data_IF_255980974801
#
_entry.id   IF_255980974801
#
_cell.length_a   1.000
_cell.length_b   1.000
_cell.length_c   1.000
_cell.angle_alpha   90.00
_cell.angle_beta   90.00
_cell.angle_gamma   90.00
#
_symmetry.space_group_name_H-M   'P 1'
#
loop_
_entity.id
_entity.type
_entity.pdbx_description
1 polymer ?
#
# COMPACT_ATOMS: atom_id res chain seq x y z
N UNK A 1 -1.04 -20.36 17.07
CA UNK A 1 0.58 -19.28 16.92
C UNK A 1 0.54 -18.10 17.04
N UNK A 2 1.33 -17.64 17.02
CA UNK A 2 1.73 -16.34 17.25
C UNK A 2 2.04 -15.80 15.88
N UNK A 3 0.75 -14.57 15.38
CA UNK A 3 0.92 -13.95 14.31
C UNK A 3 2.36 -13.24 14.27
N UNK A 4 3.12 -13.34 13.39
CA UNK A 4 4.68 -12.81 12.71
C UNK A 4 4.05 -11.82 10.85
N UNK A 5 3.75 -10.66 11.63
CA UNK A 5 3.83 -9.73 10.03
C UNK A 5 4.74 -8.97 9.82
N UNK A 6 5.60 -9.39 8.49
CA UNK A 6 5.98 -8.25 7.99
C UNK A 6 6.04 -7.43 6.68
N UNK A 7 6.21 -6.21 7.34
CA UNK A 7 5.52 -4.87 6.39
C UNK A 7 6.96 -4.24 5.54
N UNK A 8 6.68 -4.36 4.13
CA UNK A 8 8.05 -4.13 3.39
C UNK A 8 7.13 -3.07 2.69
N UNK A 9 8.13 -1.35 3.00
CA UNK A 9 7.68 -0.20 2.23
C UNK A 9 8.76 0.67 1.39
N UNK A 10 8.59 0.85 0.34
CA UNK A 10 8.82 1.44 -0.91
C UNK A 10 10.26 2.57 0.04
N UNK A 11 9.61 3.18 0.94
CA UNK A 11 10.16 4.28 1.20
C UNK A 11 10.51 4.54 2.94
N UNK A 12 11.59 5.16 3.42
CA UNK A 12 11.89 4.89 4.99
C UNK A 12 11.11 6.34 5.54
N UNK A 13 10.23 6.99 5.03
CA UNK A 13 10.05 8.52 5.79
C UNK A 13 8.80 8.45 5.84
N UNK A 14 8.24 8.76 4.90
CA UNK A 14 6.22 9.04 4.52
C UNK A 14 5.53 8.08 5.08
N UNK A 15 6.02 6.73 4.55
CA UNK A 15 5.31 5.35 4.93
C UNK A 15 5.29 5.21 6.06
N UNK A 16 6.66 4.91 7.01
CA UNK A 16 6.56 4.54 8.05
C UNK A 16 6.36 5.78 9.36
N UNK A 17 5.59 6.91 8.70
CA UNK A 17 4.89 8.20 9.86
C UNK A 17 3.78 7.64 9.59
N UNK A 18 3.14 6.97 8.88
CA UNK A 18 1.67 6.75 8.28
C UNK A 18 1.59 5.20 9.40
N UNK A 19 2.71 4.30 8.97
CA UNK A 19 2.82 3.16 9.54
C UNK A 19 2.71 3.28 11.17
N UNK A 20 3.48 4.07 11.71
CA UNK A 20 3.47 4.71 13.09
C UNK A 20 2.35 4.87 13.73
N UNK A 21 1.21 5.18 12.68
CA UNK A 21 0.27 5.87 13.14
C UNK A 21 -1.27 5.08 13.19
N UNK A 22 -1.20 3.99 12.11
CA UNK A 22 -1.53 2.62 11.80
C UNK A 22 -1.42 1.81 12.94
N UNK A 23 0.01 1.47 13.44
CA UNK A 23 0.19 0.73 14.33
C UNK A 23 -0.27 0.73 15.69
N UNK A 24 -0.40 2.23 15.88
CA UNK A 24 -0.88 2.66 17.17
C UNK A 24 -2.52 2.57 17.50
N UNK A 25 -2.70 2.66 16.49
CA UNK A 25 -4.61 2.57 15.64
C UNK A 25 -5.21 1.31 16.28
N UNK A 26 -3.98 0.27 15.65
CA UNK A 26 -4.53 -1.19 15.46
C UNK A 26 -3.63 -2.45 15.93
N UNK A 27 -2.29 -2.07 16.54
CA UNK A 27 -1.13 -3.19 16.67
C UNK A 27 -0.96 -2.89 17.95
N UNK A 28 -0.93 -2.21 18.73
CA UNK A 28 -0.09 -2.02 19.52
C UNK A 28 -1.27 -2.30 21.44
N UNK A 29 -2.64 -2.83 20.71
CA UNK A 29 -3.29 -3.82 21.31
C UNK A 29 -3.66 -5.13 21.13
N UNK A 30 -2.51 -5.53 20.04
CA UNK A 30 -2.60 -6.91 19.38
C UNK A 30 -1.62 -7.28 19.59
N UNK A 31 -1.74 -9.42 19.63
CA UNK A 31 -0.66 -10.31 19.73
C UNK A 31 0.09 -9.98 19.12
N UNK A 32 0.05 -9.69 17.90
CA UNK A 32 0.62 -9.72 16.45
C UNK A 32 1.99 -8.79 16.48
N UNK A 33 2.46 -9.53 16.65
CA UNK A 33 4.01 -8.88 16.47
C UNK A 33 4.56 -8.67 15.01
N UNK A 34 4.51 -7.45 14.78
CA UNK A 34 4.66 -6.25 13.25
C UNK A 34 6.20 -5.97 13.35
N UNK A 35 7.13 -6.85 12.27
CA UNK A 35 8.20 -6.61 12.31
C UNK A 35 8.24 -5.62 10.74
N UNK A 36 9.17 -3.93 10.71
CA UNK A 36 9.00 -3.48 9.44
C UNK A 36 10.38 -3.37 8.69
N UNK A 37 10.68 -3.65 7.55
CA UNK A 37 11.66 -3.08 6.49
C UNK A 37 11.55 -2.15 5.37
N UNK A 38 12.58 -1.69 5.26
CA UNK A 38 12.21 -0.86 4.05
C UNK A 38 12.93 -1.23 2.50
N UNK A 39 12.47 -1.69 1.39
CA UNK A 39 13.31 -2.22 0.31
C UNK A 39 14.35 -0.87 0.03
N UNK A 40 14.08 0.51 -0.21
CA UNK A 40 14.58 1.74 -0.74
C UNK A 40 15.04 2.19 -1.97
N UNK A 41 14.21 1.28 -2.60
CA UNK A 41 14.00 1.63 -4.07
C UNK A 41 12.49 1.43 -4.83
N UNK A 42 12.11 1.24 -6.00
CA UNK A 42 10.81 1.35 -6.43
C UNK A 42 10.63 0.17 -6.61
N UNK A 43 9.40 -0.17 -7.36
CA UNK A 43 8.51 -1.95 -7.31
C UNK A 43 9.51 -2.41 -8.79
N UNK A 44 9.75 -1.66 -9.80
CA UNK A 44 10.23 -1.62 -11.20
C UNK A 44 11.75 -2.69 -10.83
N UNK A 45 12.53 -1.85 -10.14
CA UNK A 45 14.01 -2.56 -9.15
C UNK A 45 13.91 -3.70 -8.98
N UNK A 46 13.03 -3.58 -7.44
CA UNK A 46 12.53 -5.57 -7.31
C UNK A 46 12.20 -6.26 -8.24
N UNK A 47 11.24 -5.96 -9.19
CA UNK A 47 10.90 -6.36 -10.02
C UNK A 47 11.80 -7.34 -11.57
N UNK A 48 12.29 -6.31 -11.34
CA UNK A 48 14.04 -6.46 -12.44
C UNK A 48 15.17 -8.08 -11.46
N UNK A 49 15.21 -7.29 -10.40
CA UNK A 49 15.79 -8.54 -9.44
C UNK A 49 15.20 -9.53 -9.57
N UNK A 50 14.30 -9.82 -9.13
CA UNK A 50 13.62 -11.28 -9.22
C UNK A 50 13.14 -11.54 -10.69
N UNK A 51 13.38 -11.32 -11.84
CA UNK A 51 13.30 -11.87 -12.97
C UNK A 51 14.73 -12.09 -13.22
N UNK A 52 15.86 -11.88 -12.82
CA UNK A 52 17.35 -12.58 -12.50
C UNK A 52 17.39 -13.42 -11.62
N UNK A 53 16.52 -13.53 -10.41
CA UNK A 53 16.12 -14.63 -9.49
C UNK A 53 15.14 -15.12 -8.79
N UNK A 54 14.38 -16.12 -9.99
CA UNK A 54 12.57 -16.38 -9.35
C UNK A 54 12.68 -17.13 -8.08
N UNK A 55 13.71 -17.40 -7.79
CA UNK A 55 13.77 -18.43 -6.04
C UNK A 55 14.61 -17.31 -5.13
N UNK A 56 14.60 -15.83 -5.21
CA UNK A 56 14.84 -15.16 -4.71
C UNK A 56 13.96 -14.74 -3.41
N UNK A 57 14.39 -14.79 -2.09
CA UNK A 57 13.74 -14.81 -0.98
C UNK A 57 13.96 -12.90 -0.74
N UNK A 58 12.16 -12.46 -0.50
CA UNK A 58 12.61 -10.93 -0.30
C UNK A 58 13.06 -10.48 0.85
N UNK A 59 12.77 -11.39 2.25
CA UNK A 59 13.18 -11.47 3.54
C UNK A 59 14.89 -11.65 3.47
N UNK A 60 15.52 -12.65 2.63
CA UNK A 60 17.14 -12.61 2.73
C UNK A 60 17.74 -11.52 1.52
N UNK A 61 16.68 -11.23 0.66
CA UNK A 61 17.15 -9.71 0.12
C UNK A 61 17.05 -8.56 1.34
N UNK A 62 15.99 -8.43 1.63
CA UNK A 62 16.01 -7.10 2.61
C UNK A 62 17.12 -7.58 3.58
N UNK A 63 17.69 -8.73 4.62
CA UNK A 63 18.53 -8.76 5.11
C UNK A 63 19.79 -8.34 4.63
N UNK A 64 19.98 -8.78 3.53
CA UNK A 64 21.02 -8.57 2.69
C UNK A 64 21.83 -7.14 2.12
N UNK A 65 20.45 -6.44 2.42
CA UNK A 65 20.93 -4.92 1.77
C UNK A 65 21.74 -3.80 1.81
N UNK A 66 22.53 -3.89 1.49
CA UNK A 66 23.65 -2.39 1.79
C UNK A 66 23.55 -1.34 1.33
N UNK A 67 22.55 -0.73 0.85
CA UNK A 67 21.76 0.26 1.05
C UNK A 67 20.69 0.47 2.02
N UNK A 68 19.98 -0.32 2.67
CA UNK A 68 19.33 -0.11 4.28
C UNK A 68 19.98 -1.23 4.96
N UNK A 69 20.76 -0.73 5.95
CA UNK A 69 21.16 -2.15 7.03
C UNK A 69 20.44 -1.83 8.02
N UNK A 70 19.49 -0.72 8.70
CA UNK A 70 18.39 -1.07 9.57
C UNK A 70 17.75 -2.52 9.19
N UNK A 71 16.81 -2.72 8.15
CA UNK A 71 16.55 -4.51 7.43
C UNK A 71 17.33 -5.33 8.53
N UNK A 72 18.91 -5.23 8.31
CA UNK A 72 19.14 -6.41 9.21
C UNK A 72 19.45 -6.61 10.64
N UNK A 73 19.35 -4.99 11.41
CA UNK A 73 18.97 -5.19 12.55
C UNK A 73 17.48 -5.13 13.08
N UNK A 74 16.48 -4.82 12.21
CA UNK A 74 14.86 -5.29 12.10
C UNK A 74 14.95 -6.75 11.94
N UNK A 75 15.24 -7.66 11.21
CA UNK A 75 15.34 -9.33 10.92
C UNK A 75 16.44 -10.48 11.98
N UNK A 76 17.15 -9.43 12.88
CA UNK A 76 18.38 -10.10 13.51
C UNK A 76 17.73 -11.27 14.42
N UNK A 77 18.38 -12.08 14.22
CA UNK A 77 17.62 -13.08 14.80
C UNK A 77 16.12 -14.22 14.49
N UNK A 78 15.03 -13.42 13.22
CA UNK A 78 14.33 -14.02 12.85
C UNK A 78 14.27 -14.42 11.41
N UNK A 79 14.11 -15.70 11.76
CA UNK A 79 14.12 -15.93 9.97
C UNK A 79 12.85 -15.72 9.72
N UNK A 80 12.95 -16.16 7.67
CA UNK A 80 11.69 -15.73 7.19
C UNK A 80 10.65 -16.88 7.34
N UNK A 81 10.72 -18.05 7.57
CA UNK A 81 9.96 -19.38 8.34
C UNK A 81 9.31 -18.55 9.68
N UNK A 82 9.46 -17.70 10.22
CA UNK A 82 8.62 -16.96 11.43
C UNK A 82 7.76 -16.08 10.88
N UNK A 83 7.70 -15.52 9.90
CA UNK A 83 6.71 -14.92 9.34
C UNK A 83 5.19 -15.20 8.72
N UNK A 84 4.28 -15.86 9.15
CA UNK A 84 2.92 -16.18 8.76
C UNK A 84 3.15 -15.13 7.59
N UNK A 85 3.27 -14.18 7.96
CA UNK A 85 2.24 -13.01 6.61
C UNK A 85 3.29 -11.60 6.38
N UNK A 86 3.40 -11.69 4.98
CA UNK A 86 4.25 -10.47 4.26
C UNK A 86 3.62 -9.91 3.77
N UNK A 87 3.84 -8.50 4.05
CA UNK A 87 2.95 -7.44 2.95
C UNK A 87 3.96 -6.20 2.52
N UNK A 88 3.91 -6.20 1.19
CA UNK A 88 4.54 -5.05 0.40
C UNK A 88 3.66 -4.32 -0.17
N UNK A 89 4.25 -2.60 0.08
CA UNK A 89 4.07 -1.65 -0.20
C UNK A 89 4.98 -0.52 -1.10
N UNK A 90 4.26 -0.30 -2.13
CA UNK A 90 4.59 0.51 -3.31
C UNK A 90 3.93 1.47 -4.25
N UNK A 91 4.66 2.61 -4.50
CA UNK A 91 3.81 3.53 -5.29
C UNK A 91 4.08 3.20 -6.74
N UNK A 92 3.07 3.84 -7.39
CA UNK A 92 2.70 3.15 -8.74
C UNK A 92 3.90 4.22 -9.61
N UNK A 93 4.51 4.88 -9.63
CA UNK A 93 5.68 5.86 -9.86
C UNK A 93 5.44 5.89 -11.55
N UNK A 94 4.52 6.42 -12.00
CA UNK A 94 3.83 5.81 -13.29
C UNK A 94 4.84 6.75 -14.44
N UNK A 95 5.92 7.97 -13.85
CA UNK A 95 6.78 8.56 -14.31
C UNK A 95 8.28 8.00 -14.46
N UNK A 96 8.33 7.01 -13.90
CA UNK A 96 9.50 6.41 -14.00
C UNK A 96 9.98 5.51 -15.19
N UNK A 97 11.38 5.94 -15.73
CA UNK A 97 12.00 5.60 -16.92
C UNK A 97 11.71 4.15 -17.14
N UNK A 98 11.59 3.18 -16.24
CA UNK A 98 11.11 1.66 -15.99
C UNK A 98 9.48 1.35 -15.98
N UNK A 99 8.92 2.41 -16.05
CA UNK A 99 7.40 1.66 -16.17
C UNK A 99 6.33 1.00 -16.99
N UNK A 100 5.86 0.33 -16.79
CA UNK A 100 5.75 -0.80 -17.17
C UNK A 100 4.43 -1.27 -16.18
N UNK A 101 3.29 -1.37 -17.18
CA UNK A 101 1.98 -1.96 -16.77
C UNK A 101 2.21 -3.73 -16.51
N UNK A 102 3.04 -4.02 -17.67
CA UNK A 102 3.31 -5.54 -17.58
C UNK A 102 3.95 -5.92 -16.67
N UNK A 103 4.74 -5.69 -15.82
CA UNK A 103 5.91 -5.59 -15.20
C UNK A 103 5.03 -5.41 -13.61
N UNK A 104 4.60 -4.43 -13.65
CA UNK A 104 3.49 -4.35 -12.53
C UNK A 104 2.11 -5.75 -11.68
N UNK A 105 2.13 -5.79 -13.62
CA UNK A 105 1.14 -6.77 -13.59
C UNK A 105 1.64 -8.50 -13.28
N UNK A 106 2.74 -8.67 -13.39
CA UNK A 106 3.78 -9.61 -13.39
C UNK A 106 3.94 -9.59 -11.65
N UNK A 107 4.39 -7.92 -10.97
CA UNK A 107 4.81 -8.17 -9.71
C UNK A 107 3.61 -8.35 -8.57
N UNK A 108 2.31 -7.95 -9.49
CA UNK A 108 1.07 -8.23 -8.42
C UNK A 108 0.42 -9.38 -8.40
N UNK A 109 0.97 -10.46 -9.44
CA UNK A 109 0.26 -11.43 -9.38
C UNK A 109 1.27 -12.78 -8.59
N UNK A 110 2.94 -12.10 -8.74
CA UNK A 110 3.74 -12.89 -8.12
C UNK A 110 3.15 -12.66 -6.05
N UNK A 111 3.15 -11.75 -5.90
CA UNK A 111 2.93 -11.32 -4.75
C UNK A 111 1.25 -11.15 -4.44
N UNK A 112 0.52 -12.38 -4.52
CA UNK A 112 -0.80 -12.24 -4.61
C UNK A 112 -1.37 -13.21 -2.98
N UNK A 113 -0.36 -13.34 -2.25
CA UNK A 113 -0.67 -14.50 -1.14
C UNK A 113 0.40 -13.61 0.25
N UNK A 114 -0.36 -13.37 0.84
CA UNK A 114 0.74 -13.24 2.42
C UNK A 114 1.35 -14.05 2.71
N UNK A 115 1.03 -15.28 2.24
CA UNK A 115 1.60 -16.16 3.37
C UNK A 115 2.29 -17.31 2.47
N UNK A 116 2.78 -16.92 1.69
CA UNK A 116 3.58 -17.74 0.31
C UNK A 116 5.18 -16.71 -0.07
N UNK A 117 4.79 -15.47 -1.07
CA UNK A 117 5.85 -14.77 -1.40
C UNK A 117 5.25 -13.24 -0.59
N UNK A 118 4.14 -13.33 -0.38
CA UNK A 118 3.56 -11.88 0.35
C UNK A 118 2.36 -11.58 -0.62
N UNK A 119 1.63 -10.28 0.16
CA UNK A 119 1.01 -9.45 -0.58
C UNK A 119 1.06 -8.33 -1.06
N UNK A 120 1.36 -7.62 -2.11
CA UNK A 120 1.89 -6.26 -2.66
C UNK A 120 0.28 -5.83 -2.81
N UNK A 121 0.45 -4.22 -2.24
CA UNK A 121 -0.28 -3.17 -1.98
C UNK A 121 0.77 -1.82 -2.90
N UNK A 122 -0.29 -1.54 -3.96
CA UNK A 122 0.32 -0.23 -4.57
C UNK A 122 -0.64 0.88 -4.31
N UNK A 123 0.05 2.04 -4.14
CA UNK A 123 -0.31 3.60 -3.68
C UNK A 123 -0.53 3.88 -5.59
N UNK A 124 -1.80 4.67 -5.58
CA UNK A 124 -1.96 5.16 -6.75
C UNK A 124 -2.25 6.91 -6.54
N UNK A 125 -1.24 8.29 -7.08
CA UNK A 125 0.42 7.14 -7.44
C UNK A 125 0.85 7.03 -6.31
N UNK A 126 0.62 7.49 -4.89
CA UNK A 126 2.35 7.54 -4.04
C UNK A 126 1.30 7.48 -2.82
N UNK A 127 2.24 6.73 -2.02
CA UNK A 127 1.69 7.12 0.01
C UNK A 127 1.00 8.40 0.32
N UNK A 128 1.32 9.55 -0.51
CA UNK A 128 0.30 10.31 -0.16
C UNK A 128 -0.61 10.11 -0.61
N UNK A 129 -1.65 9.65 -1.41
CA UNK A 129 -3.03 8.93 -1.16
C UNK A 129 -3.33 8.94 -0.02
N UNK A 130 -3.07 8.40 0.97
CA UNK A 130 -3.25 8.12 2.66
C UNK A 130 -4.21 9.72 2.85
N UNK A 131 -3.16 10.80 2.60
CA UNK A 131 -3.80 11.97 3.09
C UNK A 131 -4.65 13.15 1.82
N UNK A 132 -4.52 12.23 0.42
CA UNK A 132 -5.55 13.07 -0.28
C UNK A 132 -6.95 13.13 -0.38
N UNK A 133 -7.65 13.32 1.06
CA UNK A 133 -8.90 13.13 1.50
C UNK A 133 -9.70 14.22 1.51
N UNK A 134 -10.53 14.88 0.67
CA UNK A 134 -11.21 16.10 1.38
C UNK A 134 -11.95 15.85 2.16
N UNK A 135 -13.08 15.47 1.19
CA UNK A 135 -14.24 14.55 2.44
C UNK A 135 -14.40 13.12 1.67
N UNK A 136 -14.61 12.46 2.18
CA UNK A 136 -15.25 10.77 2.09
C UNK A 136 -16.26 10.94 0.45
N UNK A 137 -17.20 11.68 0.21
CA UNK A 137 -17.95 11.86 -1.23
C UNK A 137 -16.88 11.92 -2.42
N UNK A 138 -16.34 13.31 -1.99
CA UNK A 138 -15.64 13.64 -3.20
C UNK A 138 -14.25 12.35 -3.65
N UNK A 139 -13.91 11.99 -2.56
CA UNK A 139 -13.01 11.17 -2.12
C UNK A 139 -12.87 10.09 -3.59
N UNK A 140 -14.74 9.20 -3.79
CA UNK A 140 -15.03 8.58 -4.54
C UNK A 140 -15.06 8.72 -6.29
N UNK A 141 -14.84 10.06 -6.34
CA UNK A 141 -14.63 10.87 -7.69
C UNK A 141 -13.11 11.30 -7.84
N UNK A 142 -12.80 11.23 -6.91
CA UNK A 142 -10.87 11.60 -6.86
C UNK A 142 -10.09 11.10 -7.90
N UNK A 143 -9.32 11.82 -8.85
CA UNK A 143 -8.16 11.24 -9.81
C UNK A 143 -7.77 12.49 -10.19
N UNK A 144 -6.25 11.88 -11.11
CA UNK A 144 -5.13 12.89 -11.36
C UNK A 144 -5.06 12.79 -12.67
N UNK A 145 -4.89 13.51 -13.38
CA UNK A 145 -3.67 13.43 -14.94
C UNK A 145 -2.66 12.56 -15.00
N UNK A 146 -2.12 11.64 -15.37
CA UNK A 146 -0.78 10.82 -15.53
C UNK A 146 0.13 12.09 -15.36
N UNK A 147 0.67 12.99 -16.00
CA UNK A 147 1.00 14.30 -15.83
C UNK A 147 1.43 14.59 -14.88
N UNK A 148 0.49 14.46 -13.77
CA UNK A 148 0.58 15.42 -12.15
C UNK A 148 1.15 14.03 -11.20
N UNK A 149 1.16 12.96 -11.77
CA UNK A 149 2.25 11.67 -10.65
C UNK A 149 2.98 11.93 -10.66
N UNK A 150 4.33 13.10 -10.63
CA UNK A 150 5.44 13.37 -10.62
C UNK A 150 5.47 13.77 -9.05
N UNK A 151 6.66 13.27 -8.34
CA UNK A 151 6.35 13.54 -6.97
C UNK A 151 6.26 14.27 -6.59
N UNK A 152 7.07 15.36 -7.04
CA UNK A 152 6.94 16.89 -6.56
C UNK A 152 5.62 17.83 -6.78
N UNK A 153 5.07 17.07 -8.00
CA UNK A 153 3.61 17.62 -8.04
C UNK A 153 2.31 17.26 -7.32
N UNK A 154 2.22 15.89 -7.20
CA UNK A 154 1.38 15.43 -6.12
C UNK A 154 1.70 15.18 -4.63
N UNK A 155 2.75 15.31 -4.40
CA UNK A 155 2.90 15.84 -3.22
C UNK A 155 2.65 17.01 -2.58
N UNK A 156 2.58 18.26 -3.58
CA UNK A 156 1.74 19.39 -3.16
C UNK A 156 0.44 19.05 -3.49
N UNK A 157 -0.09 18.61 -4.42
CA UNK A 157 -1.49 18.79 -4.82
C UNK A 157 -2.07 17.92 -4.00
N UNK A 158 -1.89 16.54 -3.02
CA UNK A 158 -2.08 16.06 -1.74
C UNK A 158 -1.84 16.80 -0.73
N UNK A 159 -1.37 17.69 -0.46
CA UNK A 159 -1.20 18.50 0.99
C UNK A 159 -2.47 20.06 0.57
N UNK A 160 -2.56 20.53 -0.96
CA UNK A 160 -3.19 21.44 -0.96
C UNK A 160 -4.53 20.92 -0.63
N UNK A 161 -4.81 19.99 -1.37
CA UNK A 161 -6.59 19.56 -1.36
C UNK A 161 -7.18 18.51 -0.48
N UNK A 162 -6.29 17.96 0.40
CA UNK A 162 -6.18 17.09 1.54
C UNK A 162 -6.92 17.65 3.33
N UNK A 163 -7.12 17.34 3.69
CA UNK A 163 -7.49 17.81 4.66
C UNK A 163 -6.16 17.84 6.01
N UNK A 164 -5.53 19.29 7.10
CA UNK A 164 -4.85 19.57 7.79
C UNK A 164 -4.42 18.47 8.81
N UNK A 165 -5.46 17.54 9.14
CA UNK A 165 -5.69 16.29 10.15
C UNK A 165 -4.80 15.30 9.49
N UNK A 166 -5.17 14.68 7.91
CA UNK A 166 -4.75 13.56 7.35
C UNK A 166 -3.46 13.75 6.76
N UNK A 167 -2.97 14.84 6.75
CA UNK A 167 -1.45 15.86 6.38
C UNK A 167 -0.41 15.45 7.27
N UNK A 168 -0.56 15.39 8.64
CA UNK A 168 0.14 14.78 9.85
C UNK A 168 -0.11 13.51 10.37
N UNK A 169 0.43 12.52 10.01
CA UNK A 169 0.56 10.91 10.32
C UNK A 169 0.25 10.86 11.79
N UNK A 170 0.94 11.80 12.67
CA UNK A 170 0.41 11.42 14.10
C UNK A 170 -0.66 11.72 14.62
N UNK A 171 -1.69 12.77 13.87
CA UNK A 171 -2.92 12.93 14.74
C UNK A 171 -4.06 11.99 13.80
N UNK A 172 -3.83 11.18 13.18
CA UNK A 172 -5.16 9.92 12.09
C UNK A 172 -5.31 9.38 13.49
N UNK A 173 -5.92 9.41 14.01
CA UNK A 173 -6.87 8.36 15.20
C UNK A 173 -7.26 7.07 14.44
N UNK A 174 -7.67 6.26 15.43
CA UNK A 174 -8.83 5.05 14.85
C UNK A 174 -9.42 5.36 14.04
N UNK A 175 -10.15 6.59 13.81
CA UNK A 175 -11.86 6.38 14.09
C UNK A 175 -11.41 6.68 12.58
N UNK A 176 -10.04 7.83 11.96
CA UNK A 176 -9.78 8.23 10.89
C UNK A 176 -9.47 7.15 10.13
N UNK A 177 -8.61 6.06 10.50
CA UNK A 177 -8.19 4.57 9.73
C UNK A 177 -9.05 3.81 9.33
N UNK A 178 -10.69 3.85 10.00
CA UNK A 178 -11.16 2.91 9.39
C UNK A 178 -12.54 3.56 8.70
N UNK A 179 -12.04 5.23 8.62
CA UNK A 179 -12.57 5.86 7.46
C UNK A 179 -11.96 5.60 6.59
N UNK A 180 -10.74 5.79 6.34
CA UNK A 180 -9.95 5.67 5.36
C UNK A 180 -9.69 4.57 4.80
N UNK A 181 -10.13 3.38 5.19
CA UNK A 181 -10.26 2.01 4.70
C UNK A 181 -11.60 1.55 4.48
N UNK A 182 -12.69 2.31 5.28
CA UNK A 182 -13.80 2.22 4.18
C UNK A 182 -14.50 3.06 2.77
N UNK A 183 -13.23 4.21 2.75
CA UNK A 183 -13.37 5.04 1.18
C UNK A 183 -12.21 4.58 0.25
N UNK A 184 -11.66 4.10 0.57
CA UNK A 184 -10.69 3.48 -0.72
C UNK A 184 -11.18 2.19 -0.57
N UNK A 185 -12.08 1.37 0.22
CA UNK A 185 -12.59 0.00 0.06
C UNK A 185 -14.14 0.37 -1.34
N UNK A 186 -14.62 1.24 -0.99
CA UNK A 186 -15.80 1.58 -1.89
C UNK A 186 -15.28 2.20 -2.82
N UNK A 187 -14.15 2.35 -3.30
CA UNK A 187 -13.69 3.37 -4.48
C UNK A 187 -13.14 2.25 -5.11
N UNK A 188 -12.21 1.29 -4.68
CA UNK A 188 -11.89 -0.10 -5.05
C UNK A 188 -13.13 -0.73 -6.38
N UNK A 189 -13.84 -1.15 -5.07
CA UNK A 189 -15.09 -2.21 -5.72
C UNK A 189 -15.90 -1.47 -6.78
N UNK A 190 -15.92 0.43 -6.46
CA UNK A 190 -16.32 1.25 -7.99
C UNK A 190 -15.49 1.14 -9.08
N UNK A 191 -14.27 1.45 -8.98
CA UNK A 191 -13.60 1.10 -10.24
C UNK A 191 -13.09 -0.01 -10.32
N UNK A 192 -13.54 -0.67 -9.92
CA UNK A 192 -13.43 -2.58 -10.83
C UNK A 192 -14.75 -3.27 -10.95
N UNK A 193 -15.49 -2.11 -10.71
CA UNK A 193 -17.37 -3.01 -10.76
C UNK A 193 -17.58 -4.03 -9.99
N UNK A 194 -17.56 -3.82 -8.85
CA UNK A 194 -17.40 -5.61 -7.91
C UNK A 194 -18.22 -4.80 -7.14
N UNK A 195 -18.80 -5.62 -6.27
CA UNK A 195 -19.82 -5.61 -4.77
C UNK A 195 -19.00 -5.06 -3.51
N UNK A 196 -19.89 -4.55 -2.69
CA UNK A 196 -19.00 -3.43 -2.21
C UNK A 196 -19.15 -4.45 -0.95
N UNK A 197 -19.83 -6.12 -1.22
CA UNK A 197 -19.50 -7.15 -0.02
C UNK A 197 -18.08 -8.13 -0.35
N UNK A 198 -17.32 -7.85 -1.22
CA UNK A 198 -16.44 -7.80 -2.42
C UNK A 198 -15.16 -7.51 -1.60
N UNK A 199 -14.01 -8.36 -1.23
CA UNK A 199 -12.69 -8.22 -1.26
C UNK A 199 -12.14 -7.33 -2.96
N UNK A 200 -11.82 -6.52 -3.35
CA UNK A 200 -11.42 -6.15 -4.64
C UNK A 200 -9.81 -6.24 -4.54
N UNK A 201 -9.52 -7.59 -5.29
CA UNK A 201 -7.67 -7.95 -5.60
C UNK A 201 -6.97 -6.87 -5.51
N UNK A 202 -5.74 -6.74 -6.00
CA UNK A 202 -5.08 -5.40 -6.38
C UNK A 202 -4.53 -5.41 -7.91
N UNK A 203 -4.62 -6.83 -8.44
CA UNK A 203 -4.61 -6.93 -9.84
C UNK A 203 -5.82 -6.15 -10.26
N UNK A 204 -7.25 -6.51 -10.06
CA UNK A 204 -8.65 -5.50 -10.46
C UNK A 204 -8.47 -4.46 -10.30
N UNK A 205 -7.50 -4.02 -9.14
CA UNK A 205 -7.61 -2.42 -9.22
C UNK A 205 -6.43 -1.76 -10.41
N UNK A 206 -5.15 -2.75 -10.60
CA UNK A 206 -4.25 -2.13 -11.75
C UNK A 206 -5.13 -2.42 -13.04
N UNK A 207 -5.68 -3.15 -13.04
CA UNK A 207 -6.24 -3.28 -14.63
C UNK A 207 -7.32 -2.21 -14.94
N UNK A 208 -8.21 -2.07 -13.58
CA UNK A 208 -8.54 -0.80 -13.76
C UNK A 208 -8.05 0.96 -14.12
N UNK A 209 -7.13 0.62 -13.72
CA UNK A 209 -6.30 1.97 -14.06
C UNK A 209 -5.51 1.84 -14.82
N UNK A 210 -5.07 0.45 -15.49
CA UNK A 210 -4.37 0.86 -16.46
C UNK A 210 -5.50 1.09 -17.71
N UNK A 211 -6.71 0.65 -17.87
CA UNK A 211 -7.54 0.92 -18.70
C UNK A 211 -7.75 2.58 -18.66
N UNK A 212 -8.21 2.91 -17.54
CA UNK A 212 -8.37 4.39 -17.24
C UNK A 212 -7.08 5.15 -17.75
N UNK A 213 -5.59 5.01 -17.67
CA UNK A 213 -4.91 5.37 -18.41
C UNK A 213 -4.95 5.65 -19.90
N UNK A 214 -5.07 4.30 -20.28
CA UNK A 214 -5.37 4.40 -21.83
C UNK A 214 -6.32 5.27 -22.41
N UNK A 215 -7.62 5.15 -21.58
CA UNK A 215 -8.66 5.81 -22.57
C UNK A 215 -8.92 7.19 -22.11
N UNK A 216 -7.67 7.73 -21.00
CA UNK A 216 -8.56 9.10 -20.13
C UNK A 216 -7.23 9.57 -19.81
N UNK A 217 -5.81 8.98 -19.82
CA UNK A 217 -4.67 9.84 -19.33
C UNK A 217 -4.89 10.19 -17.83
N UNK A 218 -5.88 9.56 -17.24
CA UNK A 218 -5.64 9.78 -15.73
C UNK A 218 -5.72 8.18 -14.90
N UNK A 219 -5.29 8.74 -13.47
CA UNK A 219 -5.32 7.53 -12.40
C UNK A 219 -6.39 7.97 -11.43
N UNK A 220 -6.78 6.67 -10.50
CA UNK A 220 -7.81 7.16 -9.92
C UNK A 220 -6.61 7.19 -8.16
N UNK A 221 -7.23 8.15 -7.20
CA UNK A 221 -6.32 8.07 -6.38
C UNK A 221 -6.75 7.23 -5.25
N UNK A 222 -5.59 6.19 -4.85
CA UNK A 222 -6.04 5.10 -3.89
C UNK A 222 -5.00 4.62 -3.05
N UNK A 223 -5.25 4.31 -1.93
CA UNK A 223 -4.08 4.68 -0.90
C UNK A 223 -4.08 2.60 -0.64
N UNK A 224 -2.68 2.23 -0.33
CA UNK A 224 -2.50 0.83 0.15
C UNK A 224 -2.26 0.86 1.25
N UNK A 225 -2.13 1.44 2.14
CA UNK A 225 -2.11 1.24 3.83
C UNK A 225 -3.37 0.96 3.99
N UNK A 226 -4.70 1.90 3.73
CA UNK A 226 -5.90 1.50 3.67
C UNK A 226 -6.75 0.22 3.06
N UNK A 227 -6.24 -0.22 2.15
CA UNK A 227 -6.54 -1.56 1.94
C UNK A 227 -5.98 -2.31 2.13
N UNK A 228 -5.00 -2.38 2.78
CA UNK A 228 -4.39 -3.78 3.91
C UNK A 228 -5.32 -3.52 4.83
N UNK A 229 -5.75 -2.56 5.69
CA UNK A 229 -6.68 -2.47 6.88
C UNK A 229 -7.82 -3.46 6.17
N UNK A 230 -8.59 -3.52 5.13
CA UNK A 230 -9.93 -4.14 4.83
C UNK A 230 -9.36 -5.48 4.64
N UNK A 231 -7.89 -5.54 4.17
CA UNK A 231 -7.55 -7.27 3.56
C UNK A 231 -7.54 -7.73 4.36
N UNK A 232 -6.98 -7.25 5.50
CA UNK A 232 -6.14 -8.31 6.79
C UNK A 232 -6.86 -8.50 7.49
N UNK A 233 -8.35 -7.41 8.02
CA UNK A 233 -9.09 -7.63 9.48
C UNK A 233 -10.21 -8.13 8.75
N UNK A 234 -9.91 -8.07 7.46
CA UNK A 234 -11.67 -8.42 6.68
C UNK A 234 -12.92 -7.24 6.33
N UNK A 235 -13.82 -7.78 5.77
CA UNK A 235 -14.67 -6.37 5.78
C UNK A 235 -15.56 -6.52 6.64
N UNK A 236 -15.48 -7.03 7.95
CA UNK A 236 -15.90 -6.49 9.34
C UNK A 236 -15.68 -5.59 9.79
N UNK A 237 -14.54 -5.06 9.29
CA UNK A 237 -13.64 -4.03 9.76
C UNK A 237 -14.83 -2.69 8.84
N UNK A 238 -14.86 -2.74 8.19
CA UNK A 238 -15.84 -1.70 7.66
C UNK A 238 -17.50 -1.34 7.84
N UNK A 239 -17.71 -2.78 8.01
CA UNK A 239 -19.06 -2.69 8.82
C UNK A 239 -19.70 -2.43 10.01
N UNK A 240 -18.44 -2.38 10.54
CA UNK A 240 -18.74 -1.61 12.33
C UNK A 240 -19.39 0.07 12.56
N UNK A 241 -19.05 0.62 11.09
CA UNK A 241 -19.31 1.98 11.00
C UNK A 241 -20.78 1.90 10.45
N UNK A 242 -21.49 0.63 10.06
CA UNK A 242 -22.45 0.82 9.30
C UNK A 242 -23.64 1.11 10.45
N UNK A 243 -23.57 0.62 12.07
CA UNK A 243 -24.67 0.75 12.93
C UNK A 243 -24.31 2.28 13.87
N UNK A 244 -24.01 2.88 13.20
CA UNK A 244 -24.12 4.33 13.65
C UNK A 244 -24.88 5.34 12.84
#
# INVERSE_FOLDING_TARGET
>A
MSRHVLLIFEGEKTELNYYQSLKKAFFDQDETAVCVCVFGNDVYELSEELLEDPDLDVVELLRESKTQPKNQEALAGISRHKFTEIYLFFDLEYNDDKFSFETLETFINLYSDETDLGYAFINYPMVEATRHVKTPESFLSSQISVSSCRGKIYKRLSAEEGTKELSDARKITHSDWIQLACINHKKACLITNEEHETLTSQLSILLSQKRKVQTSEIIFILAGLPLFLVHHFGLSLINSLSTE
#
